data_IF_875804416976
#
_entry.id   IF_875804416976
#
_cell.length_a   1.000
_cell.length_b   1.000
_cell.length_c   1.000
_cell.angle_alpha   90.00
_cell.angle_beta   90.00
_cell.angle_gamma   90.00
#
_symmetry.space_group_name_H-M   'P 1'
#
loop_
_entity.id
_entity.type
_entity.pdbx_description
1 polymer ?
#
# COMPACT_ATOMS: atom_id res chain seq x y z
N UNK A 1 -30.64 16.06 -5.89
CA UNK A 1 -29.17 15.54 -6.88
C UNK A 1 -29.29 16.32 -7.73
N UNK A 2 -27.70 17.06 -7.98
CA UNK A 2 -27.79 17.55 -9.27
C UNK A 2 -28.08 16.85 -9.83
N UNK A 3 -28.73 16.63 -11.29
CA UNK A 3 -28.42 15.55 -12.26
C UNK A 3 -27.27 16.01 -12.86
N UNK A 4 -26.39 14.39 -12.96
CA UNK A 4 -25.49 14.58 -13.91
C UNK A 4 -25.20 14.71 -15.09
N UNK A 5 -24.75 15.88 -15.77
CA UNK A 5 -25.00 16.20 -16.97
C UNK A 5 -24.84 15.02 -18.17
N UNK A 6 -24.43 13.85 -17.69
CA UNK A 6 -24.04 12.64 -18.07
C UNK A 6 -25.17 12.01 -18.23
N UNK A 7 -26.14 11.72 -17.52
CA UNK A 7 -27.64 10.83 -17.65
C UNK A 7 -28.64 11.55 -17.44
N UNK A 8 -28.57 13.14 -16.87
CA UNK A 8 -29.95 13.57 -17.12
C UNK A 8 -30.92 13.10 -18.55
N UNK A 9 -32.09 13.14 -18.23
CA UNK A 9 -32.92 13.06 -19.28
C UNK A 9 -33.49 14.77 -19.69
N UNK A 10 -34.43 14.48 -20.83
CA UNK A 10 -35.17 15.47 -21.22
C UNK A 10 -34.60 16.38 -22.14
N UNK A 11 -34.32 17.38 -22.17
CA UNK A 11 -33.20 18.84 -22.94
C UNK A 11 -31.86 18.12 -22.70
N UNK A 12 -31.56 17.89 -21.46
CA UNK A 12 -29.95 17.82 -21.21
C UNK A 12 -29.64 16.46 -22.35
N UNK A 13 -30.68 15.41 -22.09
CA UNK A 13 -30.34 14.47 -23.06
C UNK A 13 -30.48 14.82 -24.52
N UNK A 14 -31.23 15.57 -24.81
CA UNK A 14 -31.34 16.20 -26.58
C UNK A 14 -29.96 16.48 -27.22
N UNK A 15 -28.93 17.38 -25.89
CA UNK A 15 -28.19 18.10 -25.63
C UNK A 15 -26.87 17.18 -26.12
N UNK A 16 -26.86 16.41 -25.36
CA UNK A 16 -26.11 15.43 -25.01
C UNK A 16 -26.41 14.52 -26.82
N UNK A 17 -27.17 13.67 -27.25
CA UNK A 17 -27.53 12.91 -28.38
C UNK A 17 -26.93 14.13 -29.19
N UNK A 18 -27.21 15.52 -29.73
CA UNK A 18 -26.51 16.38 -30.54
C UNK A 18 -24.84 16.49 -30.66
N UNK A 19 -24.73 16.63 -29.48
CA UNK A 19 -23.01 16.72 -28.92
C UNK A 19 -21.99 15.21 -29.66
N UNK A 20 -22.63 14.37 -29.27
CA UNK A 20 -22.43 12.72 -29.49
C UNK A 20 -22.24 12.46 -31.18
N UNK A 21 -23.42 12.87 -31.70
CA UNK A 21 -23.76 13.30 -33.37
C UNK A 21 -22.78 14.09 -33.98
N UNK A 22 -21.67 14.64 -33.07
CA UNK A 22 -20.88 15.62 -34.31
C UNK A 22 -19.65 14.76 -33.64
N UNK A 23 -19.58 13.96 -33.69
CA UNK A 23 -18.24 13.01 -33.03
C UNK A 23 -16.88 13.42 -32.18
N UNK A 24 -17.29 14.37 -31.43
CA UNK A 24 -16.43 15.40 -30.93
C UNK A 24 -16.24 14.27 -29.76
N UNK A 25 -16.84 13.99 -29.08
CA UNK A 25 -16.86 13.86 -27.91
C UNK A 25 -15.98 12.44 -28.15
N UNK A 26 -14.46 12.11 -27.27
CA UNK A 26 -13.78 11.00 -27.01
C UNK A 26 -13.43 10.23 -25.88
N UNK A 27 -13.25 11.33 -24.39
CA UNK A 27 -13.31 9.92 -23.56
C UNK A 27 -14.15 10.68 -22.31
N UNK A 28 -14.41 9.40 -21.50
CA UNK A 28 -15.31 9.79 -20.31
C UNK A 28 -14.44 9.09 -19.71
N UNK A 29 -14.48 9.50 -18.07
CA UNK A 29 -13.83 9.19 -17.04
C UNK A 29 -14.77 9.77 -15.80
N UNK A 30 -15.22 8.97 -15.25
CA UNK A 30 -16.30 8.87 -14.08
C UNK A 30 -14.83 8.42 -12.96
N UNK A 31 -15.04 9.44 -11.66
CA UNK A 31 -14.44 9.85 -10.57
C UNK A 31 -15.25 9.93 -9.17
N UNK A 32 -14.58 9.02 -8.06
CA UNK A 32 -15.32 9.11 -7.20
C UNK A 32 -15.60 10.36 -6.18
N UNK A 33 -16.22 10.00 -5.32
CA UNK A 33 -16.65 11.78 -4.15
C UNK A 33 -15.33 11.85 -3.68
N UNK A 34 -15.28 13.18 -2.81
CA UNK A 34 -14.23 13.12 -2.38
C UNK A 34 -12.97 13.52 -2.61
N UNK A 35 -12.96 13.96 -3.94
CA UNK A 35 -11.57 14.31 -4.73
C UNK A 35 -11.35 16.20 -4.66
N UNK A 36 -12.71 16.90 -4.31
CA UNK A 36 -13.11 18.40 -3.99
C UNK A 36 -12.77 18.73 -2.51
N UNK A 37 -12.38 19.58 -2.09
CA UNK A 37 -11.75 20.21 -0.80
C UNK A 37 -12.73 20.09 -0.28
N UNK A 38 -13.67 20.50 -1.02
CA UNK A 38 -15.26 21.87 -0.22
C UNK A 38 -16.58 20.89 -0.57
N UNK A 39 -16.41 19.89 -1.33
CA UNK A 39 -17.93 19.12 -1.49
C UNK A 39 -17.87 18.17 -1.89
N UNK A 40 -18.58 16.93 -0.92
CA UNK A 40 -18.38 15.50 -1.14
C UNK A 40 -18.98 15.31 -2.29
N UNK A 41 -18.78 14.94 -3.56
CA UNK A 41 -19.54 15.03 -4.71
C UNK A 41 -18.73 14.01 -5.62
N UNK A 42 -18.96 13.08 -6.41
CA UNK A 42 -18.52 12.72 -7.37
C UNK A 42 -18.06 13.09 -8.60
N UNK A 43 -17.34 13.57 -9.51
CA UNK A 43 -17.26 14.07 -10.75
C UNK A 43 -17.09 13.40 -12.21
N UNK A 44 -17.30 13.74 -13.01
CA UNK A 44 -16.61 12.84 -14.43
C UNK A 44 -15.97 14.23 -15.41
N UNK A 45 -14.77 13.85 -15.83
CA UNK A 45 -14.33 14.71 -16.84
C UNK A 45 -14.16 13.96 -18.54
N UNK A 46 -14.79 14.93 -19.04
CA UNK A 46 -15.14 15.07 -20.65
C UNK A 46 -14.40 15.34 -21.59
N UNK A 47 -13.96 14.95 -22.32
CA UNK A 47 -12.36 15.25 -23.20
C UNK A 47 -13.37 15.43 -24.73
N UNK A 48 -13.34 16.31 -25.22
CA UNK A 48 -13.81 16.83 -26.54
C UNK A 48 -12.43 16.68 -27.27
N UNK A 49 -12.42 16.25 -28.98
CA UNK A 49 -11.22 16.41 -29.89
C UNK A 49 -12.55 16.31 -31.04
N UNK A 50 -12.02 17.94 -31.41
CA UNK A 50 -12.50 17.36 -33.00
C UNK A 50 -11.89 17.01 -33.81
N UNK A 51 -10.95 17.05 -34.17
CA UNK A 51 -9.61 16.22 -34.70
C UNK A 51 -9.10 14.96 -34.35
N UNK A 52 -10.51 14.39 -34.29
CA UNK A 52 -10.49 12.35 -33.97
C UNK A 52 -9.72 11.91 -35.30
N UNK A 53 -9.04 10.71 -35.47
CA UNK A 53 -9.29 9.80 -36.06
C UNK A 53 -10.41 9.45 -36.91
N UNK A 54 -10.34 9.18 -38.22
CA UNK A 54 -11.77 8.90 -38.95
C UNK A 54 -12.33 7.50 -38.14
N UNK A 55 -11.38 6.44 -38.03
CA UNK A 55 -11.72 5.17 -36.97
C UNK A 55 -12.36 5.15 -35.71
N UNK A 56 -11.98 5.97 -35.09
CA UNK A 56 -12.58 7.01 -33.65
C UNK A 56 -13.99 7.99 -33.76
N UNK A 57 -14.02 8.53 -34.90
CA UNK A 57 -15.21 9.58 -34.51
C UNK A 57 -16.25 8.97 -34.44
N UNK A 58 -17.30 7.34 -34.65
CA UNK A 58 -18.25 7.16 -34.07
C UNK A 58 -18.14 6.15 -32.90
N UNK A 59 -17.11 6.28 -32.06
CA UNK A 59 -16.37 5.66 -30.67
C UNK A 59 -15.88 6.70 -29.66
N UNK A 60 -16.49 6.19 -28.36
CA UNK A 60 -15.90 7.11 -27.14
C UNK A 60 -15.58 6.18 -25.89
N UNK A 61 -14.19 6.63 -25.54
CA UNK A 61 -13.39 5.41 -24.49
C UNK A 61 -14.30 5.99 -23.17
N UNK A 62 -14.71 4.99 -22.62
CA UNK A 62 -15.54 5.12 -21.59
C UNK A 62 -14.62 4.72 -20.03
N UNK A 63 -13.99 5.49 -19.27
CA UNK A 63 -12.89 5.00 -18.56
C UNK A 63 -13.78 4.88 -17.16
N UNK A 64 -14.29 3.91 -15.93
CA UNK A 64 -14.90 4.32 -14.66
C UNK A 64 -13.41 4.20 -14.12
N UNK A 65 -12.91 5.46 -12.93
CA UNK A 65 -11.73 5.28 -12.39
C UNK A 65 -12.78 5.69 -10.47
N UNK A 66 -13.96 5.23 -10.56
CA UNK A 66 -13.96 5.38 -9.42
C UNK A 66 -13.39 4.34 -7.86
N UNK A 67 -12.88 3.63 -8.54
CA UNK A 67 -12.34 2.87 -7.75
C UNK A 67 -10.63 2.88 -7.39
N UNK A 68 -10.16 3.35 -8.24
CA UNK A 68 -8.22 4.24 -8.20
C UNK A 68 -8.42 5.50 -7.46
N UNK A 69 -7.88 5.24 -6.36
CA UNK A 69 -7.58 6.33 -5.53
C UNK A 69 -6.56 6.03 -4.47
N UNK A 70 -6.15 7.18 -3.89
CA UNK A 70 -4.94 6.88 -2.17
C UNK A 70 -5.79 7.82 -1.28
N UNK A 71 -6.36 7.33 -0.31
CA UNK A 71 -7.30 8.39 0.80
C UNK A 71 -5.50 9.19 1.44
N UNK A 72 -5.78 10.74 1.32
CA UNK A 72 -4.46 11.46 1.49
C UNK A 72 -5.19 12.18 3.26
N UNK A 73 -6.38 11.88 3.60
CA UNK A 73 -6.96 11.62 4.64
C UNK A 73 -8.49 11.15 4.93
N UNK A 74 -9.34 11.28 6.19
CA UNK A 74 -10.06 10.88 6.49
C UNK A 74 -11.51 11.33 5.17
N UNK A 75 -10.93 12.60 5.03
CA UNK A 75 -12.16 13.15 3.76
C UNK A 75 -11.85 13.16 2.68
N UNK A 76 -10.40 13.12 2.15
CA UNK A 76 -9.58 13.77 1.01
C UNK A 76 -9.00 12.62 0.64
N UNK A 77 -9.87 12.29 -1.16
CA UNK A 77 -8.59 11.75 -1.72
C UNK A 77 -8.32 12.11 -2.85
N UNK A 78 -6.89 11.74 -3.41
CA UNK A 78 -6.64 12.08 -4.28
C UNK A 78 -5.61 10.69 -5.24
N UNK A 79 -5.63 10.98 -6.61
CA UNK A 79 -4.87 10.01 -7.64
C UNK A 79 -2.97 10.14 -6.67
N UNK A 80 -2.57 8.72 -7.02
CA UNK A 80 -1.05 9.17 -6.46
C UNK A 80 -0.50 9.15 -7.84
N UNK A 81 1.21 9.90 -8.39
CA UNK A 81 1.39 9.99 -9.77
C UNK A 81 1.47 8.37 -10.44
N UNK A 82 1.37 7.32 -9.94
CA UNK A 82 1.66 6.05 -10.46
C UNK A 82 -0.08 5.70 -10.86
N UNK A 83 -1.14 5.83 -9.33
CA UNK A 83 -2.35 5.62 -10.73
C UNK A 83 -2.65 6.76 -11.70
N UNK A 84 -2.30 7.86 -11.90
CA UNK A 84 -2.63 9.23 -12.94
C UNK A 84 -2.36 8.37 -14.27
N UNK A 85 -0.68 7.72 -14.31
CA UNK A 85 -0.11 7.31 -15.19
C UNK A 85 -0.62 5.86 -15.57
N UNK A 86 -1.12 5.29 -14.72
CA UNK A 86 -1.66 3.98 -14.92
C UNK A 86 -3.77 4.73 -16.03
N UNK A 87 -4.48 4.85 -15.11
CA UNK A 87 -5.17 5.63 -15.64
C UNK A 87 -4.73 6.36 -17.01
N UNK A 88 -3.93 6.95 -17.52
CA UNK A 88 -3.31 8.02 -18.85
C UNK A 88 -2.89 6.92 -19.90
N UNK A 89 -2.16 5.67 -18.94
CA UNK A 89 -1.92 4.24 -20.54
C UNK A 89 -2.98 3.64 -21.03
N UNK A 90 -4.24 3.87 -20.08
CA UNK A 90 -5.44 3.79 -21.50
C UNK A 90 -5.68 4.00 -22.79
N UNK A 91 -5.75 5.23 -22.25
CA UNK A 91 -5.47 6.84 -23.38
C UNK A 91 -4.70 6.33 -24.38
N UNK A 92 -3.25 6.00 -23.87
CA UNK A 92 -2.31 5.36 -24.41
C UNK A 92 -2.81 4.35 -25.66
N UNK A 93 -3.03 3.70 -25.20
CA UNK A 93 -3.66 2.10 -25.52
C UNK A 93 -4.75 2.29 -26.64
N UNK A 94 -5.70 3.58 -26.31
CA UNK A 94 -6.83 3.73 -27.32
C UNK A 94 -6.23 4.41 -28.28
N UNK A 95 -4.98 4.88 -27.90
CA UNK A 95 -4.31 5.60 -29.03
C UNK A 95 -3.20 5.08 -29.79
N UNK A 96 -3.66 3.61 -29.59
CA UNK A 96 -2.97 2.36 -30.63
C UNK A 96 -0.58 3.11 -29.86
N UNK A 97 -0.50 3.50 -28.86
CA UNK A 97 0.68 3.71 -28.21
C UNK A 97 1.32 2.74 -27.53
N UNK A 98 1.21 1.75 -28.03
CA UNK A 98 1.26 0.26 -27.35
C UNK A 98 3.41 0.76 -26.48
N UNK A 99 3.76 0.93 -27.65
CA UNK A 99 5.29 1.01 -26.51
C UNK A 99 5.34 2.34 -25.61
N UNK A 100 4.38 3.15 -25.59
CA UNK A 100 4.62 4.07 -24.19
C UNK A 100 3.93 3.07 -22.96
N UNK A 101 2.88 2.08 -23.25
CA UNK A 101 2.29 1.50 -22.16
C UNK A 101 3.57 0.84 -21.51
N UNK A 102 3.89 0.35 -22.73
CA UNK A 102 5.26 -0.97 -22.39
C UNK A 102 6.47 -0.16 -21.33
N UNK A 103 6.96 1.13 -22.04
CA UNK A 103 7.96 1.84 -21.46
C UNK A 103 7.58 1.82 -19.86
N UNK A 104 6.15 2.50 -19.76
CA UNK A 104 5.32 2.60 -18.27
C UNK A 104 5.99 1.43 -17.47
N UNK A 105 5.42 0.24 -17.78
CA UNK A 105 5.64 -1.05 -17.21
C UNK A 105 6.86 -1.54 -16.81
N UNK A 106 8.18 -1.01 -18.25
CA UNK A 106 9.97 -1.10 -17.67
C UNK A 106 9.94 -0.28 -16.79
N UNK A 107 9.52 1.11 -16.34
CA UNK A 107 9.75 2.20 -15.79
C UNK A 107 9.25 1.70 -14.14
N UNK A 108 8.01 1.05 -13.88
CA UNK A 108 7.95 0.43 -13.16
C UNK A 108 8.76 -0.63 -12.28
N UNK A 109 9.02 -1.51 -13.13
CA UNK A 109 10.19 -2.58 -13.34
C UNK A 109 11.71 -1.81 -12.28
N UNK A 110 12.14 -0.99 -13.27
CA UNK A 110 13.50 -0.32 -12.59
C UNK A 110 13.03 0.09 -11.42
N UNK A 111 11.87 0.62 -11.13
CA UNK A 111 11.53 1.23 -10.02
C UNK A 111 11.38 0.15 -8.66
N UNK A 112 10.92 -0.67 -9.08
CA UNK A 112 11.08 -2.49 -8.07
C UNK A 112 12.21 -2.64 -7.37
N UNK A 113 13.50 -2.57 -8.98
CA UNK A 113 14.23 -2.59 -8.27
C UNK A 113 15.78 -1.59 -7.45
N UNK A 114 15.40 -0.54 -8.08
CA UNK A 114 16.03 0.68 -6.74
C UNK A 114 15.57 0.38 -5.95
N UNK A 115 14.25 0.42 -5.68
CA UNK A 115 13.60 0.25 -4.07
C UNK A 115 14.02 -0.84 -3.56
N UNK A 116 14.28 -1.93 -4.18
CA UNK A 116 14.93 -3.52 -3.19
C UNK A 116 15.95 -3.05 -2.79
N UNK A 117 17.17 -2.35 -3.58
CA UNK A 117 17.90 -2.16 -3.54
C UNK A 117 18.43 -1.02 -2.29
N UNK A 118 17.38 -0.42 -2.30
CA UNK A 118 17.55 1.30 -1.12
C UNK A 118 17.20 0.17 0.09
N UNK A 119 16.11 -0.60 -0.37
CA UNK A 119 15.78 -0.81 1.68
C UNK A 119 16.64 -2.28 1.96
N UNK A 120 17.67 -2.73 1.42
CA UNK A 120 18.67 -3.58 1.72
C UNK A 120 19.31 -2.76 2.77
N UNK A 121 20.23 -1.79 2.21
CA UNK A 121 20.67 -0.60 2.87
C UNK A 121 20.34 0.18 4.02
N UNK A 122 18.78 0.18 4.08
CA UNK A 122 17.95 0.87 5.20
C UNK A 122 17.75 0.01 6.43
N UNK A 123 17.52 -1.42 5.98
CA UNK A 123 17.26 -2.22 6.81
C UNK A 123 18.81 -3.04 7.84
N UNK A 124 19.86 -3.14 7.09
CA UNK A 124 21.05 -2.73 7.59
C UNK A 124 21.38 -1.72 8.42
N UNK A 125 21.00 -0.76 8.08
CA UNK A 125 21.18 0.53 9.23
C UNK A 125 20.27 0.58 10.54
N UNK A 126 18.98 -0.25 10.37
CA UNK A 126 17.90 -0.82 11.25
C UNK A 126 18.97 -1.49 12.44
N UNK A 127 19.67 -2.74 11.34
CA UNK A 127 20.32 -3.53 12.30
C UNK A 127 20.93 -3.15 13.31
N UNK A 128 21.73 -2.03 12.89
CA UNK A 128 23.00 -1.72 13.53
C UNK A 128 22.87 -1.03 14.72
N UNK A 129 21.15 -0.35 14.64
CA UNK A 129 20.52 0.47 16.08
C UNK A 129 19.67 -0.66 16.89
N UNK A 130 19.30 -1.45 15.90
CA UNK A 130 18.82 -2.37 17.15
C UNK A 130 20.36 -3.25 17.63
N UNK A 131 21.16 -3.24 17.23
CA UNK A 131 22.38 -4.25 17.48
C UNK A 131 22.78 -3.09 18.86
N UNK A 132 23.27 -2.20 18.98
CA UNK A 132 23.51 -1.30 19.69
C UNK A 132 22.53 -1.57 21.44
N UNK A 133 21.39 -1.16 20.80
CA UNK A 133 20.25 -1.26 21.89
C UNK A 133 20.17 -2.99 22.66
N UNK A 134 20.08 -3.70 21.30
CA UNK A 134 20.42 -5.52 22.49
C UNK A 134 21.64 -5.97 22.95
N UNK A 135 22.60 -5.20 22.63
CA UNK A 135 24.28 -5.42 23.01
C UNK A 135 24.09 -4.83 24.38
N UNK A 136 23.53 -3.78 25.00
CA UNK A 136 23.50 -3.35 26.11
C UNK A 136 22.38 -3.73 27.00
N UNK A 137 21.10 -4.66 26.40
CA UNK A 137 20.19 -4.96 27.13
C UNK A 137 20.99 -6.62 27.18
N UNK A 138 22.18 -6.88 26.92
CA UNK A 138 22.00 -8.49 27.22
C UNK A 138 23.57 -8.59 27.97
N UNK A 139 23.93 -6.73 27.99
CA UNK A 139 25.08 -6.43 29.79
C UNK A 139 24.10 -6.63 30.50
N UNK A 140 22.61 -6.44 30.69
CA UNK A 140 21.59 -6.68 31.77
C UNK A 140 21.24 -7.39 32.20
N UNK A 141 20.55 -8.14 30.97
CA UNK A 141 19.63 -9.34 31.40
C UNK A 141 20.41 -10.94 31.47
N UNK A 142 21.92 -10.53 30.90
CA UNK A 142 23.29 -11.65 31.72
C UNK A 142 23.50 -11.93 33.31
N UNK A 143 23.33 -10.88 33.67
CA UNK A 143 23.56 -10.13 34.86
C UNK A 143 22.45 -11.07 35.70
N UNK A 144 20.98 -10.43 35.74
CA UNK A 144 19.73 -10.60 35.50
C UNK A 144 19.68 -12.16 36.04
N UNK A 145 19.16 -12.62 34.67
CA UNK A 145 18.63 -13.83 34.37
C UNK A 145 18.81 -13.91 32.71
N UNK A 146 19.86 -14.59 32.62
CA UNK A 146 19.71 -15.47 31.00
C UNK A 146 18.71 -16.09 30.35
N UNK A 147 17.62 -16.06 31.15
CA UNK A 147 16.69 -17.08 30.56
C UNK A 147 15.63 -16.45 30.73
N UNK A 148 15.44 -15.30 30.95
CA UNK A 148 14.71 -13.92 30.78
C UNK A 148 13.51 -14.39 29.44
N UNK A 149 12.11 -14.61 29.96
CA UNK A 149 11.40 -15.18 28.64
C UNK A 149 11.54 -13.93 27.50
N UNK A 150 11.24 -12.81 28.20
CA UNK A 150 10.75 -11.56 26.93
C UNK A 150 12.35 -11.18 26.35
N UNK A 151 13.53 -11.67 27.21
CA UNK A 151 15.10 -11.27 26.99
C UNK A 151 14.88 -12.25 25.56
N UNK A 152 14.59 -13.88 25.49
CA UNK A 152 14.82 -14.97 24.47
C UNK A 152 13.88 -15.05 23.52
N UNK A 153 12.82 -14.19 23.52
CA UNK A 153 11.95 -13.88 22.75
C UNK A 153 12.76 -12.81 21.68
N UNK A 154 12.87 -11.48 22.31
CA UNK A 154 13.25 -10.17 21.56
C UNK A 154 14.67 -10.96 20.22
N UNK A 155 15.36 -11.71 21.31
CA UNK A 155 16.81 -12.32 20.77
C UNK A 155 16.37 -13.18 19.51
N UNK A 156 15.76 -13.89 19.73
CA UNK A 156 14.95 -14.89 18.65
C UNK A 156 14.32 -14.08 17.32
N UNK A 157 13.33 -13.42 17.71
CA UNK A 157 12.81 -12.45 16.86
C UNK A 157 13.77 -11.92 15.91
N UNK A 158 14.97 -11.42 17.06
CA UNK A 158 15.91 -10.03 15.90
C UNK A 158 16.98 -10.88 15.42
N UNK A 159 17.42 -12.35 15.80
CA UNK A 159 18.02 -13.31 15.03
C UNK A 159 17.28 -13.97 13.50
N UNK A 160 16.31 -14.15 13.71
CA UNK A 160 15.18 -14.85 12.63
C UNK A 160 15.24 -13.25 11.34
N UNK A 161 15.07 -12.13 11.70
CA UNK A 161 14.60 -10.89 11.10
C UNK A 161 15.99 -10.67 10.21
N UNK A 162 16.92 -10.91 11.42
CA UNK A 162 18.43 -10.55 10.46
C UNK A 162 18.78 -11.67 9.32
N UNK A 163 18.39 -12.73 9.54
CA UNK A 163 18.06 -13.90 9.27
C UNK A 163 17.64 -13.48 7.36
N UNK A 164 16.40 -13.26 7.39
CA UNK A 164 15.38 -13.26 6.13
C UNK A 164 16.11 -11.60 5.76
N UNK A 165 16.72 -10.84 6.10
CA UNK A 165 17.35 -9.35 5.61
C UNK A 165 18.36 -10.23 4.70
N UNK A 166 19.23 -11.16 5.41
CA UNK A 166 20.43 -11.84 4.22
C UNK A 166 19.55 -12.99 3.56
N UNK A 167 18.64 -13.35 3.69
CA UNK A 167 17.70 -14.35 2.16
C UNK A 167 17.50 -13.19 1.46
N UNK A 168 16.98 -12.06 1.74
CA UNK A 168 16.16 -10.81 1.00
C UNK A 168 17.11 -9.98 -0.27
N UNK A 169 18.32 -10.14 0.66
CA UNK A 169 19.49 -9.36 -0.06
C UNK A 169 20.42 -10.46 -0.66
N UNK A 170 19.80 -11.63 -1.07
CA UNK A 170 19.84 -12.87 -1.75
C UNK A 170 19.58 -13.07 -3.17
N UNK A 171 18.52 -12.50 -3.39
CA UNK A 171 17.26 -12.61 -4.31
C UNK A 171 18.34 -12.25 -6.06
N UNK A 172 17.88 -12.74 -6.70
CA UNK A 172 18.92 -12.96 -8.02
C UNK A 172 18.09 -12.15 -8.99
N UNK A 173 18.77 -11.18 -9.80
CA UNK A 173 18.79 -10.02 -10.52
C UNK A 173 17.29 -9.92 -11.66
N UNK A 174 16.34 -9.96 -11.39
CA UNK A 174 15.20 -10.37 -13.05
C UNK A 174 15.82 -9.52 -14.16
N UNK A 175 16.06 -10.46 -14.50
CA UNK A 175 16.16 -9.40 -16.26
C UNK A 175 14.98 -9.77 -17.35
N UNK A 176 14.97 -8.86 -17.85
CA UNK A 176 14.13 -9.00 -19.45
C UNK A 176 14.08 -8.39 -20.21
N UNK A 177 13.22 -8.43 -21.32
CA UNK A 177 13.52 -7.66 -22.85
C UNK A 177 12.30 -6.71 -22.73
N UNK A 178 12.53 -5.56 -22.64
CA UNK A 178 11.51 -4.30 -22.87
C UNK A 178 10.60 -4.86 -24.36
N UNK A 179 11.70 -4.95 -25.55
CA UNK A 179 10.75 -5.82 -26.70
C UNK A 179 9.88 -7.05 -26.36
N UNK A 180 9.66 -7.62 -25.68
CA UNK A 180 9.27 -8.73 -25.87
C UNK A 180 8.57 -9.13 -24.18
N UNK A 181 7.31 -9.02 -24.37
CA UNK A 181 6.20 -9.15 -23.55
C UNK A 181 5.80 -10.06 -22.51
N UNK A 182 6.30 -11.45 -23.23
CA UNK A 182 6.78 -12.63 -22.50
C UNK A 182 7.31 -13.01 -21.30
N UNK A 183 8.86 -11.87 -21.75
CA UNK A 183 10.05 -11.97 -20.58
C UNK A 183 9.59 -11.00 -19.57
N UNK A 184 8.61 -9.50 -20.02
CA UNK A 184 8.27 -8.60 -18.97
C UNK A 184 6.85 -9.08 -18.16
N UNK A 185 6.23 -9.87 -18.75
CA UNK A 185 5.04 -10.53 -17.54
C UNK A 185 5.93 -11.47 -16.97
N UNK A 186 6.78 -12.31 -17.27
CA UNK A 186 7.86 -13.03 -16.15
C UNK A 186 8.46 -12.30 -15.10
N UNK A 187 8.97 -11.09 -15.31
CA UNK A 187 9.70 -10.54 -14.74
C UNK A 187 8.56 -10.28 -13.52
N UNK A 188 7.24 -9.28 -13.55
CA UNK A 188 6.34 -8.88 -13.22
C UNK A 188 6.09 -9.83 -12.22
N UNK A 189 5.99 -11.75 -12.72
CA UNK A 189 5.54 -12.78 -11.86
C UNK A 189 6.45 -12.93 -10.99
N UNK A 190 7.95 -12.96 -11.34
CA UNK A 190 9.11 -12.81 -10.51
C UNK A 190 9.20 -11.68 -9.16
N UNK A 191 8.80 -10.83 -9.41
CA UNK A 191 8.80 -9.42 -8.72
C UNK A 191 7.51 -9.80 -7.49
N UNK A 192 6.76 -10.58 -7.75
CA UNK A 192 5.26 -10.90 -6.29
C UNK A 192 6.47 -11.81 -5.10
N UNK A 193 7.10 -12.65 -5.71
CA UNK A 193 8.00 -12.95 -4.41
C UNK A 193 8.71 -12.27 -3.21
N UNK A 194 9.49 -10.72 -4.63
CA UNK A 194 10.16 -9.85 -4.01
C UNK A 194 9.19 -8.74 -3.39
N UNK A 195 8.05 -8.68 -3.56
CA UNK A 195 7.01 -8.06 -2.84
C UNK A 195 6.71 -8.86 -1.40
N UNK A 196 5.89 -10.14 -1.71
CA UNK A 196 5.76 -10.75 -0.40
C UNK A 196 6.75 -10.82 0.53
N UNK A 197 7.78 -11.18 0.32
CA UNK A 197 9.13 -11.18 1.05
C UNK A 197 9.21 -9.27 1.67
N UNK A 198 9.18 -8.74 1.27
CA UNK A 198 9.22 -6.95 1.50
C UNK A 198 8.05 -7.19 2.52
N UNK A 199 6.78 -7.53 2.45
CA UNK A 199 5.44 -7.23 3.50
C UNK A 199 6.07 -7.96 4.61
N UNK A 200 6.89 -8.74 4.10
CA UNK A 200 7.19 -9.74 6.03
C UNK A 200 8.01 -9.40 6.80
N UNK A 201 8.68 -8.62 5.83
CA UNK A 201 10.42 -8.02 6.73
C UNK A 201 9.89 -6.56 7.35
N UNK A 202 8.54 -6.27 6.55
CA UNK A 202 8.47 -5.10 7.39
C UNK A 202 7.74 -5.51 8.67
N UNK A 203 6.96 -6.59 8.81
CA UNK A 203 6.09 -6.93 9.81
C UNK A 203 7.22 -7.68 10.83
N UNK A 204 7.96 -7.78 10.73
CA UNK A 204 9.27 -8.42 11.64
C UNK A 204 9.86 -6.79 12.08
N UNK A 205 10.22 -6.08 11.32
CA UNK A 205 10.40 -4.80 11.98
C UNK A 205 9.85 -4.82 12.60
N UNK A 206 8.80 -4.61 12.49
CA UNK A 206 7.35 -4.19 13.80
C UNK A 206 7.33 -4.84 14.94
N UNK A 207 7.54 -6.21 15.01
CA UNK A 207 7.59 -7.19 15.69
C UNK A 207 8.62 -7.31 16.48
N UNK A 208 10.06 -7.32 15.82
CA UNK A 208 11.12 -6.90 16.86
C UNK A 208 11.09 -5.15 17.78
N UNK A 209 10.48 -4.35 17.43
CA UNK A 209 10.45 -3.22 17.84
C UNK A 209 9.37 -2.93 18.65
N UNK A 210 7.94 -3.75 19.24
CA UNK A 210 7.37 -3.96 19.88
C UNK A 210 8.36 -4.48 21.19
N UNK A 211 8.70 -5.95 20.63
CA UNK A 211 9.77 -6.69 21.85
C UNK A 211 10.52 -6.18 22.44
N UNK A 212 11.45 -5.36 21.72
CA UNK A 212 12.61 -4.53 22.24
C UNK A 212 11.45 -3.37 23.19
N UNK A 213 10.94 -2.91 23.00
CA UNK A 213 10.33 -1.53 23.90
C UNK A 213 9.69 -2.61 25.51
N UNK A 214 8.98 -4.16 25.13
CA UNK A 214 8.80 -5.06 26.20
C UNK A 214 9.61 -5.06 26.80
N UNK A 215 11.15 -5.47 25.98
CA UNK A 215 12.08 -5.81 26.45
C UNK A 215 12.90 -4.83 28.14
N UNK A 216 12.95 -3.52 27.46
CA UNK A 216 13.15 -2.37 27.82
C UNK A 216 12.08 -2.33 29.30
N UNK A 217 10.78 -2.16 29.06
CA UNK A 217 9.67 -1.98 30.01
C UNK A 217 9.86 -3.10 31.42
N UNK A 218 10.32 -4.09 31.05
CA UNK A 218 10.34 -5.24 32.46
C UNK A 218 11.85 -4.63 32.52
N UNK A 219 12.96 -4.74 32.51
CA UNK A 219 13.91 -4.81 32.96
C UNK A 219 13.84 -3.28 33.51
N UNK A 220 13.12 -1.80 33.46
CA UNK A 220 13.17 -0.84 34.41
C UNK A 220 11.91 -1.06 35.30
N UNK A 221 10.66 -1.95 34.85
CA UNK A 221 10.04 -2.15 35.83
C UNK A 221 9.99 -3.74 37.08
N UNK A 222 10.32 -4.07 36.30
CA UNK A 222 10.23 -5.54 36.90
C UNK A 222 11.34 -6.08 37.37
N UNK A 223 12.59 -5.75 36.60
CA UNK A 223 13.99 -6.39 37.17
C UNK A 223 14.81 -5.13 38.09
N UNK A 224 14.70 -4.03 38.21
CA UNK A 224 15.54 -3.06 38.71
C UNK A 224 16.62 -2.24 37.93
N UNK A 225 16.48 -2.47 36.81
CA UNK A 225 17.70 -1.42 35.52
C UNK A 225 17.60 -0.48 35.73
N UNK A 226 16.68 0.18 36.48
CA UNK A 226 17.41 1.91 36.51
C UNK A 226 17.92 2.03 38.25
N UNK A 227 18.34 1.19 38.81
CA UNK A 227 19.41 1.02 40.07
C UNK A 227 20.61 0.22 39.34
N UNK A 228 21.01 -0.14 38.22
CA UNK A 228 22.10 -1.13 37.89
C UNK A 228 23.06 0.22 37.08
N UNK A 229 24.39 0.00 37.45
CA UNK A 229 24.98 0.68 37.04
C UNK A 229 25.43 0.54 35.22
N UNK A 230 25.02 -0.93 35.08
CA UNK A 230 25.33 -1.23 33.82
C UNK A 230 24.39 -0.56 32.72
N UNK A 231 22.93 0.01 33.49
CA UNK A 231 21.89 0.63 32.30
C UNK A 231 22.34 1.89 32.00
N UNK A 232 21.56 2.16 30.96
CA UNK A 232 21.66 3.28 30.20
C UNK A 232 20.96 4.42 31.13
N UNK A 233 21.45 5.84 31.30
CA UNK A 233 20.55 6.88 31.63
C UNK A 233 19.30 7.20 30.56
N UNK A 234 18.25 7.52 31.31
CA UNK A 234 16.49 7.22 30.68
C UNK A 234 16.79 8.55 29.15
N UNK A 235 18.18 9.26 28.98
CA UNK A 235 18.20 10.51 27.88
C UNK A 235 18.71 9.54 26.61
N UNK A 236 19.99 8.70 27.22
CA UNK A 236 20.51 8.22 26.20
C UNK A 236 19.82 7.17 25.60
N UNK A 237 18.55 6.21 26.48
CA UNK A 237 18.31 5.20 25.79
C UNK A 237 16.80 5.87 25.10
N UNK A 238 16.25 7.01 25.47
CA UNK A 238 15.16 7.60 24.48
C UNK A 238 16.08 8.13 23.56
N UNK A 239 17.40 8.25 23.10
CA UNK A 239 17.71 9.01 22.39
C UNK A 239 18.02 7.18 21.00
N UNK A 240 18.84 6.00 21.36
CA UNK A 240 19.07 5.21 21.06
C UNK A 240 17.44 4.66 20.43
N UNK A 241 16.53 4.36 20.99
CA UNK A 241 15.37 4.09 20.80
C UNK A 241 14.54 4.87 19.62
N UNK A 242 14.73 6.67 19.71
CA UNK A 242 14.05 7.22 18.49
C UNK A 242 15.11 7.29 17.31
N UNK A 243 16.28 6.68 17.13
CA UNK A 243 17.63 6.34 16.10
C UNK A 243 16.91 5.12 15.61
N UNK A 244 16.55 4.37 16.39
CA UNK A 244 15.94 2.76 16.13
C UNK A 244 14.83 2.65 15.19
N UNK A 245 13.74 3.58 15.91
CA UNK A 245 12.74 3.68 15.56
C UNK A 245 12.37 4.72 13.83
N UNK A 246 13.24 5.72 13.47
CA UNK A 246 13.94 6.53 13.00
C UNK A 246 13.97 5.43 11.63
N UNK A 247 14.95 4.67 11.97
CA UNK A 247 15.83 3.93 10.70
C UNK A 247 14.36 2.71 10.45
N UNK A 248 13.99 2.30 11.56
CA UNK A 248 13.20 1.49 10.91
C UNK A 248 11.81 2.32 10.39
N UNK A 249 11.18 3.14 10.62
CA UNK A 249 10.51 3.71 9.52
C UNK A 249 10.65 4.25 8.64
N UNK A 250 11.93 4.65 8.19
CA UNK A 250 12.59 4.86 6.76
C UNK A 250 12.86 3.26 6.12
N UNK A 251 12.64 2.11 6.71
CA UNK A 251 13.18 1.07 6.26
C UNK A 251 11.72 0.32 5.68
N UNK A 252 10.98 0.54 6.58
CA UNK A 252 9.73 -0.06 6.52
C UNK A 252 8.65 1.60 5.03
N UNK A 253 9.06 1.94 5.11
CA UNK A 253 8.49 3.17 3.98
C UNK A 253 8.96 2.44 2.47
N UNK A 254 10.49 2.55 2.71
CA UNK A 254 10.86 1.79 1.50
C UNK A 254 10.67 0.20 0.69
N UNK A 255 10.49 -0.69 2.11
CA UNK A 255 9.35 -1.54 1.61
C UNK A 255 8.17 -1.22 1.33
N UNK A 256 7.41 -1.28 1.17
CA UNK A 256 6.00 -0.06 0.85
C UNK A 256 6.29 0.16 -0.29
N UNK A 257 7.21 1.07 -0.83
CA UNK A 257 7.28 1.93 -2.00
C UNK A 257 7.55 0.58 -2.77
N UNK A 258 8.29 -0.45 -2.73
CA UNK A 258 8.80 -1.87 -4.07
C UNK A 258 7.72 -2.19 -4.11
N UNK A 259 6.88 -2.37 -2.85
CA UNK A 259 5.05 -3.17 -3.21
C UNK A 259 4.59 -2.22 -4.01
N UNK A 260 4.42 -0.88 -4.03
CA UNK A 260 3.78 -0.26 -4.47
C UNK A 260 3.92 -0.20 -6.01
N UNK A 261 4.88 -0.19 -6.37
CA UNK A 261 5.51 -0.30 -7.61
C UNK A 261 5.18 -1.66 -8.54
N UNK A 262 5.38 -2.93 -7.47
CA UNK A 262 4.94 -3.73 -8.32
C UNK A 262 3.26 -3.95 -8.63
N UNK A 263 2.69 -3.39 -7.36
CA UNK A 263 1.07 -3.17 -7.46
C UNK A 263 0.94 -2.66 -8.93
N UNK A 264 1.37 -1.51 -9.20
CA UNK A 264 1.37 -1.15 -10.43
C UNK A 264 1.79 -1.80 -11.85
N UNK A 265 2.94 -2.24 -11.67
CA UNK A 265 2.85 -2.94 -12.54
C UNK A 265 2.20 -4.34 -12.98
N UNK A 266 1.56 -4.98 -11.94
CA UNK A 266 1.13 -5.67 -12.43
C UNK A 266 -0.17 -5.62 -12.63
N UNK A 267 -0.79 -4.44 -11.61
CA UNK A 267 -2.16 -3.84 -12.34
C UNK A 267 -2.48 -3.97 -13.67
N UNK A 268 -1.41 -2.95 -13.92
CA UNK A 268 -1.30 -2.88 -15.74
C UNK A 268 -1.23 -4.32 -16.51
N UNK A 269 -0.44 -5.17 -16.56
CA UNK A 269 -0.34 -6.24 -17.50
C UNK A 269 -1.27 -7.52 -16.95
N UNK A 270 -1.86 -8.05 -15.80
CA UNK A 270 -3.36 -8.14 -15.93
C UNK A 270 -4.03 -7.92 -16.48
N UNK A 271 -4.23 -6.47 -16.39
CA UNK A 271 -5.60 -5.78 -17.49
C UNK A 271 -5.64 -5.45 -18.59
N UNK A 272 -3.99 -5.36 -19.17
CA UNK A 272 -3.56 -5.12 -20.65
C UNK A 272 -2.71 -6.09 -21.49
N UNK A 273 -2.89 -7.49 -21.36
CA UNK A 273 -1.73 -8.56 -21.50
C UNK A 273 -1.02 -8.80 -22.28
N UNK A 274 -1.72 -7.69 -23.81
CA UNK A 274 -1.09 -7.82 -25.10
C UNK A 274 -0.60 -6.38 -25.54
N UNK A 275 -0.27 -5.73 -24.52
CA UNK A 275 -0.46 -4.12 -24.17
C UNK A 275 -0.53 -3.60 -25.90
N UNK A 276 -2.43 -3.30 -25.15
CA UNK A 276 -3.13 -3.41 -26.60
C UNK A 276 -4.35 -3.20 -25.62
N UNK A 277 -5.40 -1.73 -26.19
CA UNK A 277 -6.58 -1.66 -25.42
C UNK A 277 -7.96 -3.07 -25.84
N UNK A 278 -8.22 -3.25 -24.43
CA UNK A 278 -9.93 -4.46 -24.25
C UNK A 278 -10.48 -4.04 -23.41
N UNK A 279 -11.69 -4.24 -23.36
CA UNK A 279 -12.40 -4.03 -22.58
C UNK A 279 -12.37 -4.90 -20.72
N UNK A 280 -12.40 -3.90 -20.09
CA UNK A 280 -12.09 -4.44 -18.93
C UNK A 280 -13.13 -4.15 -17.93
N UNK A 281 -13.83 -5.29 -16.91
CA UNK A 281 -15.12 -5.29 -16.21
C UNK A 281 -15.07 -4.53 -15.51
N UNK A 282 -15.84 -3.47 -15.21
CA UNK A 282 -15.65 -2.34 -13.89
C UNK A 282 -14.67 -0.95 -13.97
N UNK A 283 -13.92 -0.87 -15.23
CA UNK A 283 -12.78 -0.33 -15.65
C UNK A 283 -13.11 0.87 -17.01
N UNK A 284 -12.71 -0.19 -17.95
CA UNK A 284 -12.76 0.82 -19.42
C UNK A 284 -13.46 -0.44 -20.56
N UNK A 285 -14.42 0.54 -21.62
CA UNK A 285 -15.14 0.02 -22.43
C UNK A 285 -15.07 0.85 -23.63
N UNK A 286 -14.78 0.57 -25.27
CA UNK A 286 -15.10 1.78 -26.17
C UNK A 286 -16.58 1.10 -26.82
N UNK A 287 -17.15 2.53 -26.55
CA UNK A 287 -18.47 2.30 -26.88
C UNK A 287 -19.03 2.90 -28.23
N UNK A 288 -19.71 2.42 -29.05
CA UNK A 288 -19.98 3.00 -30.67
C UNK A 288 -21.42 3.64 -30.18
N UNK A 289 -21.60 4.20 -31.43
CA UNK A 289 -23.09 5.04 -31.09
C UNK A 289 -24.35 4.41 -31.10
N UNK A 290 -24.27 2.80 -31.68
CA UNK A 290 -25.38 1.75 -31.39
C UNK A 290 -25.77 1.78 -29.82
N UNK A 291 -24.51 1.58 -29.10
CA UNK A 291 -24.69 1.26 -27.59
C UNK A 291 -25.10 2.40 -26.92
N UNK A 292 -24.27 3.59 -27.43
CA UNK A 292 -24.89 4.99 -27.04
C UNK A 292 -26.10 4.93 -27.04
N UNK A 293 -26.77 4.94 -28.49
CA UNK A 293 -28.58 5.09 -28.52
C UNK A 293 -29.08 4.26 -27.81
N UNK A 294 -28.78 2.84 -27.82
CA UNK A 294 -29.29 1.95 -27.18
C UNK A 294 -29.35 2.15 -25.41
N UNK A 295 -28.80 3.53 -24.99
CA UNK A 295 -28.34 3.35 -23.30
C UNK A 295 -28.72 4.78 -23.50
N UNK A 296 -29.91 5.60 -24.11
CA UNK A 296 -30.57 6.97 -23.86
C UNK A 296 -29.53 7.65 -24.15
N UNK A 297 -28.57 7.83 -25.32
CA UNK A 297 -27.12 8.63 -24.89
C UNK A 297 -26.40 9.07 -23.72
N UNK A 298 -26.29 8.15 -22.81
CA UNK A 298 -26.10 9.14 -21.60
C UNK A 298 -24.25 8.61 -22.05
N UNK A 299 -23.76 9.22 -21.22
CA UNK A 299 -22.41 9.66 -21.09
C UNK A 299 -21.45 8.82 -19.52
N UNK A 300 -22.39 7.93 -19.09
CA UNK A 300 -21.99 7.68 -18.11
C UNK A 300 -20.96 6.48 -18.12
N UNK A 301 -20.11 6.42 -18.14
CA UNK A 301 -18.98 5.47 -17.66
C UNK A 301 -19.23 3.94 -17.51
N UNK A 302 -20.03 4.09 -16.16
CA UNK A 302 -20.18 2.96 -15.26
C UNK A 302 -21.38 2.63 -15.86
N UNK A 303 -22.38 2.68 -16.68
CA UNK A 303 -23.51 1.87 -17.51
C UNK A 303 -22.69 0.88 -18.21
N UNK A 304 -21.50 0.99 -18.94
CA UNK A 304 -21.13 0.23 -19.64
C UNK A 304 -19.75 -0.31 -19.48
N UNK A 305 -19.60 0.10 -18.20
CA UNK A 305 -18.41 -1.41 -18.09
C UNK A 305 -18.86 -2.45 -16.92
N UNK A 306 -19.79 -2.02 -16.73
CA UNK A 306 -20.37 -3.06 -15.09
C UNK A 306 -19.57 -2.42 -14.17
N UNK A 307 -19.71 -3.15 -13.40
CA UNK A 307 -19.30 -3.02 -12.19
C UNK A 307 -17.92 -3.60 -11.23
N UNK A 308 -17.20 -2.98 -10.71
CA UNK A 308 -15.52 -3.57 -10.65
C UNK A 308 -15.68 -4.74 -9.59
N UNK A 309 -15.30 -6.07 -9.81
CA UNK A 309 -15.21 -7.17 -8.45
C UNK A 309 -14.69 -5.92 -6.93
N UNK A 310 -15.18 -6.43 -5.87
CA UNK A 310 -14.79 -6.28 -4.84
C UNK A 310 -13.37 -6.84 -4.52
N UNK A 311 -12.78 -5.69 -4.79
CA UNK A 311 -10.73 -6.27 -4.57
C UNK A 311 -10.72 -6.04 -3.13
N UNK A 312 -9.99 -6.91 -2.41
CA UNK A 312 -9.64 -7.31 -0.93
C UNK A 312 -8.63 -6.14 -1.00
N UNK A 313 -8.71 -5.48 0.21
CA UNK A 313 -7.03 -4.91 0.79
C UNK A 313 -6.21 -5.48 1.14
N UNK A 314 -5.41 -6.41 0.31
CA UNK A 314 -4.42 -7.21 0.40
C UNK A 314 -3.22 -6.47 1.29
N UNK A 315 -3.09 -5.21 1.97
CA UNK A 315 -2.21 -4.88 3.01
C UNK A 315 -2.92 -4.79 4.46
N UNK A 316 -4.40 -5.38 4.14
CA UNK A 316 -5.03 -5.29 5.78
C UNK A 316 -5.05 -7.02 6.10
N UNK A 317 -3.78 -6.94 6.88
CA UNK A 317 -3.62 -8.39 7.26
C UNK A 317 -4.31 -8.91 8.93
N UNK A 318 -5.80 -9.05 8.41
CA UNK A 318 -6.71 -9.55 9.62
C UNK A 318 -5.69 -10.09 10.89
N UNK A 319 -4.88 -11.56 10.31
CA UNK A 319 -4.30 -12.28 11.49
C UNK A 319 -2.94 -11.44 12.08
N UNK A 320 -2.24 -10.61 11.68
CA UNK A 320 -1.84 -9.79 12.37
C UNK A 320 -2.50 -9.01 13.42
N UNK A 321 -3.54 -8.06 12.91
CA UNK A 321 -4.42 -6.89 13.41
C UNK A 321 -4.97 -8.28 14.97
N UNK A 322 -5.07 -9.21 14.45
CA UNK A 322 -5.84 -10.56 15.44
C UNK A 322 -4.76 -10.86 16.86
N UNK A 323 -3.11 -10.43 16.41
CA UNK A 323 -2.37 -11.28 17.25
C UNK A 323 -1.84 -9.68 17.54
N UNK A 324 -1.87 -8.26 16.92
CA UNK A 324 -2.20 -6.89 18.01
C UNK A 324 -2.79 -7.50 19.06
N UNK A 325 -4.35 -7.16 18.61
CA UNK A 325 -5.40 -7.49 19.74
C UNK A 325 -5.53 -8.57 20.78
N UNK A 326 -4.57 -9.71 19.94
CA UNK A 326 -4.29 -10.64 21.69
C UNK A 326 -3.45 -10.64 22.34
N UNK A 327 -2.17 -9.81 22.27
CA UNK A 327 -1.23 -9.11 22.61
C UNK A 327 -1.54 -8.00 23.92
N UNK A 328 -2.15 -7.20 23.53
CA UNK A 328 -2.63 -6.10 23.81
C UNK A 328 -3.60 -6.75 25.04
N UNK A 329 -4.79 -7.53 24.74
CA UNK A 329 -5.25 -7.73 25.06
C UNK A 329 -4.65 -9.33 27.08
N UNK A 330 -3.57 -9.42 26.20
CA UNK A 330 -2.63 -10.49 27.39
C UNK A 330 -1.83 -9.30 28.25
N UNK A 331 -1.34 -8.28 27.89
CA UNK A 331 -0.92 -7.75 28.61
C UNK A 331 -2.08 -6.55 29.51
N UNK A 332 -3.06 -6.06 29.05
CA UNK A 332 -4.18 -5.86 29.84
C UNK A 332 -4.53 -6.79 30.89
N UNK A 333 -5.12 -7.69 30.43
CA UNK A 333 -5.50 -8.71 31.52
C UNK A 333 -4.22 -9.35 32.48
N UNK A 334 -2.65 -9.11 32.38
CA UNK A 334 -1.65 -9.00 33.49
C UNK A 334 -1.79 -8.02 34.10
N UNK A 335 -1.93 -6.35 33.70
CA UNK A 335 -2.25 -5.34 34.52
C UNK A 335 -3.45 -5.42 35.10
N UNK A 336 -4.48 -6.25 34.73
CA UNK A 336 -5.73 -6.15 35.63
C UNK A 336 -5.26 -7.55 36.59
N UNK A 337 -4.41 -8.28 36.82
CA UNK A 337 -4.00 -9.19 37.69
C UNK A 337 -2.90 -8.55 38.79
N UNK A 338 -2.06 -7.85 38.35
CA UNK A 338 -1.60 -6.97 38.91
C UNK A 338 -2.07 -6.20 39.99
N UNK A 339 -3.11 -5.84 39.52
CA UNK A 339 -3.89 -4.35 40.11
C UNK A 339 -4.40 -5.01 41.11
N UNK A 340 -5.13 -6.11 40.85
CA UNK A 340 -6.42 -6.53 41.59
C UNK A 340 -4.94 -7.44 42.76
N UNK A 341 -4.11 -7.57 43.01
CA UNK A 341 -3.36 -8.67 43.90
C UNK A 341 -2.66 -6.98 44.85
N UNK A 342 -2.31 -5.90 44.05
CA UNK A 342 -1.85 -4.83 45.24
C UNK A 342 -3.49 -4.18 45.45
N UNK A 343 -4.74 -4.28 45.45
CA UNK A 343 -6.05 -3.59 45.64
C UNK A 343 -6.14 -4.78 46.75
N UNK A 344 -5.97 -6.03 46.84
CA UNK A 344 -5.82 -7.09 47.94
C UNK A 344 -4.98 -6.95 48.60
N UNK A 345 -3.88 -6.26 48.67
CA UNK A 345 -2.80 -5.90 49.98
C UNK A 345 -3.01 -4.13 50.41
N UNK A 346 -4.09 -3.73 49.72
CA UNK A 346 -3.79 -2.61 50.18
C UNK A 346 -5.41 -2.71 51.65
N UNK A 347 -6.29 -3.43 51.28
CA UNK A 347 -7.28 -4.20 52.36
C UNK A 347 -6.75 -4.28 53.41
N UNK A 348 -6.08 -5.45 52.97
CA UNK A 348 -5.55 -6.17 54.48
C UNK A 348 -4.84 -5.92 55.28
N UNK A 349 -3.72 -4.05 54.81
CA UNK A 349 -3.26 -3.24 55.20
C UNK A 349 -4.26 -2.18 55.71
N UNK A 350 -5.54 -1.97 55.19
CA UNK A 350 -6.71 -1.46 55.73
C UNK A 350 -7.43 -2.41 56.96
N UNK A 351 -6.97 -3.71 57.10
CA UNK A 351 -7.61 -4.44 58.44
C UNK A 351 -8.54 -4.72 57.62
N UNK A 352 -8.70 -5.13 56.63
CA UNK A 352 -10.42 -5.68 56.22
C UNK A 352 -9.57 -7.16 55.08
#
# INVERSE_FOLDING_TARGET
MSSQASSAGRDEGKVRQKLIETGTVDIMIAIRSNFFYTRSVPCELWFLNRGKPAELQDKILMIDARNIYRKVNRTINDFSPEQLQNILSIVWLYRSESKRFIDLVVGYCQSIDREYQGSIALLQNYCEHLDKLTEALEKFYNLIDEKDGTWLELRTASELFKDDIDKYAGFAPISYNADDLETLHEAVRCYHEYGEFSRDLGKQADLVNKLLGRAIERAEKDLGARDSKLWWNSRELNTLRKEADTSRQNAIEQLKSLRGFYRHAHWLLERFPDAKLRDVEGLVKVVDREELQANDWSLTPGRYVGVSPEEEDEDFDFEETLREIHLELNDLNSEAIRLADEIAKNFEGLGI
#
